data_IF_054683898838
#
_entry.id   IF_054683898838
#
_cell.length_a   1.000
_cell.length_b   1.000
_cell.length_c   1.000
_cell.angle_alpha   90.00
_cell.angle_beta   90.00
_cell.angle_gamma   90.00
#
_symmetry.space_group_name_H-M   'P 1'
#
loop_
_entity.id
_entity.type
_entity.pdbx_description
1 polymer ?
#
# COMPACT_ATOMS: atom_id res chain seq x y z
N UNK A 1 -11.31 -37.77 31.12
CA UNK A 1 -12.49 -37.30 30.32
C UNK A 1 -12.44 -37.03 28.58
N UNK A 2 -12.18 -37.25 27.84
CA UNK A 2 -11.41 -37.10 26.48
C UNK A 2 -12.56 -35.60 26.19
N UNK A 3 -12.15 -34.54 26.10
CA UNK A 3 -13.03 -33.47 25.08
C UNK A 3 -13.11 -33.92 23.77
N UNK A 4 -14.13 -34.33 22.94
CA UNK A 4 -14.91 -34.34 21.86
C UNK A 4 -13.54 -33.62 20.83
N UNK A 5 -12.94 -34.40 20.27
CA UNK A 5 -11.70 -33.50 19.29
C UNK A 5 -12.57 -33.13 18.03
N UNK A 6 -12.75 -31.96 17.93
CA UNK A 6 -13.04 -31.41 16.86
C UNK A 6 -12.74 -31.81 15.22
N UNK A 7 -13.82 -32.09 14.21
CA UNK A 7 -12.99 -33.09 13.19
C UNK A 7 -12.07 -31.52 12.47
N UNK A 8 -10.96 -32.49 11.92
CA UNK A 8 -10.19 -31.76 11.37
C UNK A 8 -10.60 -30.34 10.12
N UNK A 9 -11.85 -30.81 9.65
CA UNK A 9 -12.06 -30.16 8.03
C UNK A 9 -12.61 -28.74 9.06
N UNK A 10 -13.45 -28.44 10.01
CA UNK A 10 -14.36 -27.75 10.91
C UNK A 10 -13.53 -26.70 11.45
N UNK A 11 -11.95 -27.75 12.28
CA UNK A 11 -11.18 -26.51 12.63
C UNK A 11 -10.72 -26.12 11.69
N UNK A 12 -10.33 -26.77 10.48
CA UNK A 12 -9.51 -25.53 9.43
C UNK A 12 -10.65 -24.18 8.81
N UNK A 13 -11.98 -24.24 8.76
CA UNK A 13 -13.13 -23.97 8.72
C UNK A 13 -13.38 -23.02 9.14
N UNK A 14 -13.45 -22.70 11.26
CA UNK A 14 -13.07 -22.00 12.04
C UNK A 14 -11.99 -21.41 12.02
N UNK A 15 -10.45 -21.65 11.88
CA UNK A 15 -9.33 -21.41 11.43
C UNK A 15 -9.26 -20.32 10.48
N UNK A 16 -9.85 -20.41 9.19
CA UNK A 16 -9.94 -19.77 8.19
C UNK A 16 -10.30 -18.48 8.20
N UNK A 17 -11.43 -18.27 9.30
CA UNK A 17 -12.37 -17.28 9.25
C UNK A 17 -11.46 -16.23 10.94
N UNK A 18 -10.47 -16.61 11.19
CA UNK A 18 -10.16 -15.84 12.30
C UNK A 18 -8.99 -14.46 11.61
N UNK A 19 -8.70 -13.80 12.30
CA UNK A 19 -7.72 -12.53 11.98
C UNK A 19 -6.28 -13.12 11.01
N UNK A 20 -5.37 -12.40 10.50
CA UNK A 20 -4.21 -13.76 9.93
C UNK A 20 -3.00 -13.03 11.77
N UNK A 21 -3.67 -11.85 12.24
CA UNK A 21 -2.81 -11.71 13.78
C UNK A 21 -3.20 -12.45 14.70
N UNK A 22 -3.94 -12.86 14.90
CA UNK A 22 -4.56 -14.26 15.72
C UNK A 22 -3.94 -15.60 15.57
N UNK A 23 -3.95 -15.46 13.95
CA UNK A 23 -3.31 -17.31 13.86
C UNK A 23 -1.86 -17.11 13.77
N UNK A 24 -1.36 -15.83 13.55
CA UNK A 24 0.14 -15.33 13.74
C UNK A 24 0.28 -16.29 15.63
N UNK A 25 -0.43 -15.83 16.38
CA UNK A 25 0.11 -16.70 17.56
C UNK A 25 -0.23 -17.76 18.29
N UNK A 26 -1.11 -18.38 17.19
CA UNK A 26 -1.45 -19.65 17.67
C UNK A 26 -0.37 -20.39 16.90
N UNK A 27 -0.11 -20.25 16.16
CA UNK A 27 1.37 -20.94 15.29
C UNK A 27 1.87 -21.60 16.86
N UNK A 28 2.65 -21.08 17.19
CA UNK A 28 3.61 -21.10 18.40
C UNK A 28 2.81 -22.28 19.38
N UNK A 29 1.99 -22.47 19.36
CA UNK A 29 1.14 -23.33 20.41
C UNK A 29 1.22 -24.43 20.58
N UNK A 30 1.24 -25.16 19.03
CA UNK A 30 1.44 -26.83 18.84
C UNK A 30 2.25 -27.03 17.13
N UNK A 31 2.59 -28.26 17.37
CA UNK A 31 2.88 -28.30 15.73
C UNK A 31 2.18 -28.66 14.60
N UNK A 32 0.74 -28.97 15.09
CA UNK A 32 -0.67 -29.24 14.24
C UNK A 32 -0.73 -27.56 13.42
N UNK A 33 -0.70 -26.92 14.25
CA UNK A 33 -1.42 -25.55 13.97
C UNK A 33 0.00 -25.29 13.28
N UNK A 34 0.87 -25.22 13.84
CA UNK A 34 2.22 -24.43 12.74
C UNK A 34 2.20 -25.32 11.52
N UNK A 35 2.31 -26.50 11.46
CA UNK A 35 1.58 -27.27 9.78
C UNK A 35 0.63 -26.53 9.23
N UNK A 36 -0.24 -26.92 9.24
CA UNK A 36 -1.98 -25.60 8.73
C UNK A 36 -1.23 -24.43 8.55
N UNK A 37 -0.71 -23.77 9.17
CA UNK A 37 -0.14 -22.38 8.96
C UNK A 37 0.79 -22.22 7.38
N UNK A 38 1.59 -23.35 7.27
CA UNK A 38 2.60 -23.53 6.52
C UNK A 38 1.76 -24.02 5.24
N UNK A 39 0.55 -24.51 4.65
CA UNK A 39 -0.17 -24.83 4.02
C UNK A 39 -0.65 -24.05 2.69
N UNK A 40 -0.54 -24.11 1.86
CA UNK A 40 -0.73 -23.44 0.70
C UNK A 40 -2.06 -23.49 0.42
N UNK A 41 -2.91 -24.61 0.44
CA UNK A 41 -4.14 -24.33 0.65
C UNK A 41 -4.84 -23.77 1.54
N UNK A 42 -4.86 -24.09 2.74
CA UNK A 42 -5.16 -23.09 4.06
C UNK A 42 -5.18 -21.81 4.11
N UNK A 43 -3.48 -21.22 3.35
CA UNK A 43 -2.99 -19.98 3.19
C UNK A 43 -4.44 -19.04 1.92
N UNK A 44 -4.22 -19.84 0.91
CA UNK A 44 -5.48 -19.24 -0.09
C UNK A 44 -6.70 -18.98 0.43
N UNK A 45 -7.12 -19.94 1.21
CA UNK A 45 -8.54 -20.85 1.45
C UNK A 45 -9.01 -19.45 2.70
N UNK A 46 -8.13 -19.17 3.86
CA UNK A 46 -7.75 -18.31 4.91
C UNK A 46 -7.57 -16.51 3.74
N UNK A 47 -7.06 -16.57 3.09
CA UNK A 47 -6.78 -15.34 2.22
C UNK A 47 -8.66 -14.54 1.64
N UNK A 48 -9.13 -15.79 1.61
CA UNK A 48 -10.77 -15.20 0.85
C UNK A 48 -11.94 -15.05 2.49
N UNK A 49 -11.21 -15.90 3.31
CA UNK A 49 -12.75 -16.07 4.43
C UNK A 49 -11.82 -15.43 5.72
N UNK A 50 -11.05 -14.59 5.72
CA UNK A 50 -10.19 -14.17 7.25
C UNK A 50 -10.87 -12.71 6.90
N UNK A 51 -11.64 -12.02 8.21
CA UNK A 51 -11.60 -10.56 8.53
C UNK A 51 -10.96 -10.06 8.34
N UNK A 52 -10.91 -8.72 7.00
CA UNK A 52 -10.01 -8.39 6.87
C UNK A 52 -9.76 -6.48 8.43
N UNK A 53 -8.91 -7.27 9.21
CA UNK A 53 -8.71 -6.22 10.28
C UNK A 53 -7.61 -5.27 9.39
N UNK A 54 -7.83 -3.97 9.47
CA UNK A 54 -7.05 -3.29 8.89
C UNK A 54 -5.96 -2.43 9.55
N UNK A 55 -4.94 -2.35 9.34
CA UNK A 55 -4.52 -1.63 10.43
C UNK A 55 -3.41 -0.68 10.14
N UNK A 56 -3.34 0.60 10.62
CA UNK A 56 -2.53 1.29 10.42
C UNK A 56 -0.58 1.41 10.59
N UNK A 57 -0.04 1.96 9.66
CA UNK A 57 1.66 1.10 9.50
C UNK A 57 2.29 2.60 9.40
N UNK A 58 3.03 3.08 10.39
CA UNK A 58 3.62 4.23 10.21
C UNK A 58 5.45 3.59 10.37
N UNK A 59 5.80 4.51 9.44
CA UNK A 59 7.17 4.77 9.36
C UNK A 59 8.51 5.32 10.93
N UNK A 60 9.25 4.65 11.12
CA UNK A 60 9.70 5.34 12.46
C UNK A 60 11.53 5.24 12.25
N UNK A 61 12.09 5.91 12.76
CA UNK A 61 13.66 5.73 12.83
C UNK A 61 14.44 4.59 12.68
N UNK A 62 13.28 3.26 13.29
CA UNK A 62 14.13 2.26 13.67
C UNK A 62 13.25 0.99 13.00
N UNK A 63 11.78 1.46 12.12
CA UNK A 63 11.16 0.46 12.09
C UNK A 63 9.43 0.89 11.47
N UNK A 64 8.68 0.17 11.46
CA UNK A 64 7.38 0.67 11.22
C UNK A 64 6.62 0.23 13.03
N UNK A 65 5.72 1.16 13.23
CA UNK A 65 4.91 1.26 13.99
C UNK A 65 3.31 0.65 13.78
N UNK A 66 2.96 -0.23 14.18
CA UNK A 66 0.97 -0.42 14.32
C UNK A 66 0.59 0.48 15.01
N UNK A 67 -0.37 1.13 14.49
CA UNK A 67 -1.38 1.83 15.18
C UNK A 67 -2.84 1.18 15.01
N UNK A 68 -3.63 1.74 16.56
CA UNK A 68 -5.57 1.61 16.67
C UNK A 68 -5.63 2.74 16.91
N UNK A 69 -6.43 3.50 15.83
CA UNK A 69 -7.33 4.61 15.41
C UNK A 69 -8.95 4.25 16.04
N UNK A 70 -8.98 4.67 17.44
CA UNK A 70 -10.13 4.78 18.03
C UNK A 70 -11.45 6.29 17.32
N UNK A 71 -12.11 6.03 16.26
CA UNK A 71 -12.74 7.10 15.74
C UNK A 71 -13.95 7.40 16.59
N UNK A 72 -13.89 6.46 17.47
CA UNK A 72 -15.25 7.05 18.71
C UNK A 72 -15.11 7.88 19.80
N UNK A 73 -13.90 7.92 20.27
CA UNK A 73 -13.52 8.47 21.31
C UNK A 73 -12.48 9.64 21.17
N UNK A 74 -12.11 10.59 22.22
CA UNK A 74 -11.21 11.08 22.13
C UNK A 74 -9.82 10.25 22.71
N UNK A 75 -9.69 9.63 22.38
CA UNK A 75 -8.75 8.96 22.49
C UNK A 75 -7.43 8.94 22.03
N UNK A 76 -6.59 8.66 23.22
CA UNK A 76 -5.13 8.63 22.25
C UNK A 76 -5.04 8.05 21.18
N UNK A 77 -4.01 7.81 20.22
CA UNK A 77 -3.54 6.92 19.03
C UNK A 77 -2.49 6.26 20.42
N UNK A 78 -2.68 5.18 20.02
CA UNK A 78 -2.09 3.76 20.89
C UNK A 78 -1.50 3.32 19.90
N UNK A 79 0.27 3.14 20.40
CA UNK A 79 1.30 1.99 19.32
C UNK A 79 0.93 0.76 19.69
N UNK A 80 0.45 -0.21 19.10
CA UNK A 80 -0.21 -1.33 19.32
C UNK A 80 1.15 -1.99 18.89
N UNK A 81 2.05 -1.87 18.61
CA UNK A 81 3.10 -2.48 18.64
C UNK A 81 4.26 -2.08 17.39
N UNK A 82 5.44 -2.16 17.96
CA UNK A 82 6.74 -2.33 16.88
C UNK A 82 7.10 -3.37 15.51
N UNK A 83 7.27 -3.05 14.85
CA UNK A 83 7.81 -4.24 13.73
C UNK A 83 8.85 -3.41 13.33
N UNK A 84 10.33 -4.37 13.33
CA UNK A 84 11.18 -4.38 13.40
C UNK A 84 11.32 -4.64 11.64
N UNK A 85 12.28 -3.74 10.77
CA UNK A 85 12.75 -4.12 9.50
C UNK A 85 13.79 -4.78 9.51
N UNK A 86 14.84 -6.01 9.27
CA UNK A 86 16.02 -5.77 9.62
C UNK A 86 16.82 -5.93 8.25
N UNK A 87 17.66 -5.16 7.39
CA UNK A 87 18.40 -5.27 6.33
C UNK A 87 19.98 -5.91 7.02
N UNK A 88 20.04 -7.10 6.27
CA UNK A 88 21.43 -8.01 6.76
C UNK A 88 22.78 -7.26 6.73
N UNK A 89 22.82 -5.72 5.69
CA UNK A 89 24.02 -5.25 5.36
C UNK A 89 24.05 -3.81 5.80
N UNK A 90 23.06 -3.01 6.18
CA UNK A 90 22.69 -1.24 6.74
C UNK A 90 22.14 -2.02 7.99
N UNK A 91 22.62 -0.48 8.55
CA UNK A 91 21.65 0.43 9.44
C UNK A 91 20.67 0.71 9.07
N UNK A 92 19.25 0.72 9.83
CA UNK A 92 17.87 1.60 9.09
C UNK A 92 17.89 3.23 8.87
N UNK A 93 19.02 3.73 9.86
CA UNK A 93 18.98 5.07 10.36
C UNK A 93 19.76 5.58 9.06
N UNK A 94 19.79 4.77 8.02
CA UNK A 94 20.75 5.66 6.66
C UNK A 94 19.76 5.39 6.10
N UNK A 95 18.29 4.53 6.02
CA UNK A 95 17.34 4.77 5.13
C UNK A 95 16.08 6.65 5.11
N UNK A 96 16.70 7.65 5.13
CA UNK A 96 15.92 8.79 5.21
C UNK A 96 14.39 9.03 4.51
N UNK A 97 14.58 8.43 3.39
CA UNK A 97 13.48 8.59 2.45
C UNK A 97 13.16 7.59 2.22
N UNK A 98 12.27 6.56 2.93
CA UNK A 98 11.74 4.95 2.59
C UNK A 98 10.97 5.61 1.89
N UNK A 99 9.66 5.08 0.79
CA UNK A 99 8.54 5.29 0.29
C UNK A 99 8.01 3.35 0.66
N UNK A 100 6.57 3.32 0.68
CA UNK A 100 6.01 2.37 1.17
C UNK A 100 5.16 1.97 0.44
N UNK A 101 4.93 0.77 -0.03
CA UNK A 101 3.52 0.33 -1.32
C UNK A 101 3.14 -0.78 0.04
N UNK A 102 1.71 -1.20 -0.57
CA UNK A 102 1.17 -2.04 0.16
C UNK A 102 0.10 -2.41 -1.02
N UNK A 103 0.31 -3.96 -0.85
CA UNK A 103 -0.97 -4.55 -1.61
C UNK A 103 -1.37 -6.25 -0.92
N UNK A 104 -2.41 -6.50 -0.89
CA UNK A 104 -2.93 -7.74 -0.24
C UNK A 104 -2.40 -8.20 0.81
N UNK A 105 -1.53 -7.96 1.66
CA UNK A 105 -0.71 -7.98 3.12
C UNK A 105 0.45 -7.96 2.57
N UNK A 106 1.26 -7.69 1.34
CA UNK A 106 2.22 -7.74 1.61
C UNK A 106 2.88 -5.86 1.50
N UNK A 107 4.00 -5.50 2.15
CA UNK A 107 4.63 -4.27 1.73
C UNK A 107 6.01 -4.22 0.64
N UNK A 108 5.81 -3.11 0.10
CA UNK A 108 7.20 -3.10 -0.93
C UNK A 108 7.71 -1.42 -0.31
N UNK A 109 8.81 -1.63 0.16
CA UNK A 109 10.03 -0.86 0.81
C UNK A 109 10.89 -0.32 0.02
N UNK A 110 10.85 0.80 -0.05
CA UNK A 110 12.17 1.45 -1.34
C UNK A 110 12.96 2.61 -0.35
N UNK A 111 14.00 1.90 -0.06
CA UNK A 111 14.73 2.60 0.74
C UNK A 111 16.36 3.03 -0.20
N UNK A 112 15.85 4.55 -0.31
CA UNK A 112 17.42 5.06 -0.86
C UNK A 112 18.03 5.50 0.14
N UNK A 113 19.43 4.91 -0.09
CA UNK A 113 21.04 5.70 0.65
C UNK A 113 21.37 6.99 0.02
N UNK A 114 21.15 8.00 0.27
CA UNK A 114 21.82 8.95 -0.19
C UNK A 114 23.34 9.00 -0.14
N UNK A 115 24.06 8.62 0.58
CA UNK A 115 25.77 8.14 0.68
C UNK A 115 25.85 7.42 -0.63
N UNK A 116 25.61 6.20 -0.89
CA UNK A 116 26.25 5.60 -2.27
C UNK A 116 25.43 5.71 -3.28
N UNK A 117 24.17 6.39 -3.48
CA UNK A 117 23.52 6.54 -4.64
C UNK A 117 22.34 5.84 -5.17
N UNK A 118 22.31 4.54 -4.10
CA UNK A 118 21.61 3.39 -4.04
C UNK A 118 20.42 3.19 -3.82
N UNK A 119 19.37 2.96 -4.65
CA UNK A 119 17.87 2.20 -4.21
C UNK A 119 17.91 0.76 -3.91
N UNK A 120 17.85 0.44 -2.94
CA UNK A 120 17.14 -0.80 -1.71
C UNK A 120 15.88 -0.94 -1.87
N UNK A 121 15.72 -2.38 -2.49
CA UNK A 121 13.80 -2.54 -2.70
C UNK A 121 13.96 -4.10 -1.26
N UNK A 122 12.96 -3.82 -0.81
CA UNK A 122 12.49 -5.48 -0.29
C UNK A 122 11.01 -5.20 -0.04
N UNK A 123 10.47 -6.40 -0.32
CA UNK A 123 8.94 -6.90 -0.15
C UNK A 123 9.15 -7.70 1.13
N UNK A 124 8.28 -7.28 2.20
CA UNK A 124 8.15 -7.77 3.61
C UNK A 124 6.48 -8.10 3.56
N UNK A 125 6.50 -8.94 4.41
CA UNK A 125 5.15 -8.97 5.25
C UNK A 125 5.60 -9.30 6.51
N UNK A 126 4.83 -7.82 7.05
CA UNK A 126 4.86 -7.37 8.34
C UNK A 126 4.08 -8.80 9.59
N UNK A 127 3.11 -9.26 8.64
CA UNK A 127 2.34 -10.55 9.50
C UNK A 127 3.14 -11.36 9.72
N UNK A 128 3.77 -12.28 8.81
CA UNK A 128 4.54 -13.37 8.74
C UNK A 128 6.27 -13.03 8.89
N UNK A 129 6.63 -12.20 9.33
CA UNK A 129 8.13 -11.26 9.69
C UNK A 129 8.62 -11.64 8.34
N UNK A 130 8.30 -12.40 7.28
CA UNK A 130 8.99 -12.95 6.12
C UNK A 130 9.62 -11.44 5.63
N UNK A 131 11.11 -11.47 4.88
CA UNK A 131 11.01 -10.33 3.65
C UNK A 131 11.70 -10.71 2.75
N UNK A 132 11.89 -10.33 1.75
CA UNK A 132 12.99 -10.57 0.20
C UNK A 132 13.33 -9.07 0.09
N UNK A 133 14.88 -9.30 -0.02
CA UNK A 133 15.52 -8.25 -0.19
C UNK A 133 15.32 -8.61 -2.08
N UNK A 134 15.34 -7.29 -2.97
CA UNK A 134 15.14 -7.96 -4.28
C UNK A 134 16.85 -7.22 -4.35
N UNK A 135 17.54 -7.67 -5.78
CA UNK A 135 18.58 -7.92 -6.29
C UNK A 135 19.33 -6.37 -6.59
N UNK A 136 20.05 -5.52 -5.68
CA UNK A 136 20.48 -4.13 -6.10
C UNK A 136 20.86 -4.74 -7.72
N UNK A 137 20.14 -3.24 -8.35
CA UNK A 137 20.64 -2.82 -9.70
C UNK A 137 21.64 -1.39 -9.63
N UNK A 138 22.70 -0.97 -9.80
CA UNK A 138 23.34 -0.13 -9.85
C UNK A 138 22.65 0.63 -10.87
N UNK A 139 22.14 1.92 -10.32
CA UNK A 139 21.02 2.48 -11.23
C UNK A 139 21.34 3.58 -11.14
N UNK A 140 21.78 4.37 -12.35
CA UNK A 140 22.27 5.65 -12.88
C UNK A 140 20.96 6.90 -12.43
N UNK A 141 19.72 6.56 -12.20
CA UNK A 141 18.88 6.97 -12.98
C UNK A 141 18.02 7.12 -11.70
N UNK A 142 16.72 8.26 -12.11
CA UNK A 142 15.59 7.78 -10.37
C UNK A 142 14.47 6.81 -11.04
N UNK A 143 14.06 6.37 -10.07
CA UNK A 143 13.13 5.44 -10.33
C UNK A 143 11.78 5.70 -9.52
N UNK A 144 10.99 5.08 -10.23
CA UNK A 144 9.36 4.94 -9.27
C UNK A 144 9.04 3.94 -9.29
N UNK A 145 8.57 3.06 -8.19
CA UNK A 145 8.13 1.65 -7.88
C UNK A 145 6.62 1.45 -7.55
N UNK A 146 5.76 0.57 -7.95
CA UNK A 146 4.28 0.18 -7.29
C UNK A 146 4.89 -1.54 -7.23
N UNK A 147 3.89 -2.17 -5.99
CA UNK A 147 3.66 -3.46 -6.14
C UNK A 147 2.16 -3.64 -6.54
N UNK A 148 2.13 -4.80 -6.96
CA UNK A 148 0.67 -5.09 -7.71
C UNK A 148 1.33 -7.20 -7.31
N UNK A 149 -0.37 -7.30 -6.99
CA UNK A 149 -0.76 -8.88 -7.05
C UNK A 149 -1.51 -9.34 -8.37
N UNK A 150 -1.24 -10.37 -8.48
CA UNK A 150 -1.72 -11.07 -10.19
C UNK A 150 -1.88 -12.78 -9.28
N UNK A 151 -3.03 -13.60 -10.17
CA UNK A 151 -3.41 -14.95 -10.29
C UNK A 151 -2.63 -15.27 -11.11
N UNK A 152 -1.20 -16.18 -10.47
CA UNK A 152 -0.48 -16.82 -11.56
C UNK A 152 -1.17 -18.16 -11.97
N UNK A 153 -1.08 -18.51 -13.09
CA UNK A 153 -2.18 -19.85 -13.89
C UNK A 153 -1.31 -20.51 -13.77
N UNK A 154 -0.17 -20.52 -13.51
CA UNK A 154 0.95 -21.99 -13.45
C UNK A 154 1.07 -22.51 -12.26
N UNK A 155 1.21 -21.59 -11.18
CA UNK A 155 0.68 -22.08 -9.68
C UNK A 155 -0.63 -22.46 -9.11
N UNK A 156 -1.39 -21.42 -9.91
CA UNK A 156 -2.89 -21.58 -9.29
C UNK A 156 -2.76 -20.90 -7.89
N UNK A 157 -2.00 -20.07 -7.46
CA UNK A 157 -1.43 -19.50 -6.48
C UNK A 157 -1.30 -17.71 -6.99
N UNK A 158 -1.46 -16.90 -5.55
CA UNK A 158 -1.75 -15.22 -5.81
C UNK A 158 0.11 -15.00 -5.83
N UNK A 159 0.35 -14.60 -6.89
CA UNK A 159 1.69 -14.35 -7.32
C UNK A 159 2.20 -12.32 -7.22
N UNK A 160 3.17 -11.58 -7.12
CA UNK A 160 3.66 -10.73 -6.94
C UNK A 160 4.39 -9.93 -8.11
N UNK A 161 4.70 -9.21 -8.42
CA UNK A 161 5.43 -8.07 -9.29
C UNK A 161 5.54 -6.69 -8.55
N UNK A 162 6.93 -6.23 -9.28
CA UNK A 162 7.20 -5.07 -8.66
C UNK A 162 7.36 -4.25 -10.33
N UNK A 163 6.61 -3.88 -10.44
CA UNK A 163 6.69 -2.63 -11.68
C UNK A 163 7.66 -1.01 -11.17
N UNK A 164 8.82 -1.19 -12.17
CA UNK A 164 10.09 0.52 -12.04
C UNK A 164 9.30 0.72 -13.01
N UNK A 165 9.31 2.29 -13.17
CA UNK A 165 9.33 3.42 -14.18
C UNK A 165 10.74 4.00 -14.17
N UNK A 166 11.50 3.67 -14.96
CA UNK A 166 12.84 4.87 -15.53
C UNK A 166 12.90 5.61 -16.03
N UNK A 167 13.11 6.82 -15.09
CA UNK A 167 13.18 8.44 -16.15
C UNK A 167 14.81 8.54 -16.67
N UNK A 168 15.20 8.95 -18.05
CA UNK A 168 16.15 9.08 -18.78
C UNK A 168 16.21 10.47 -19.39
N UNK A 169 16.21 11.55 -18.31
CA UNK A 169 15.56 12.67 -18.84
C UNK A 169 15.00 13.52 -19.30
N UNK A 170 14.92 13.62 -20.79
CA UNK A 170 13.87 14.22 -21.57
C UNK A 170 12.54 12.92 -22.26
N UNK A 171 13.64 11.71 -22.19
CA UNK A 171 13.28 10.76 -23.42
C UNK A 171 12.35 9.93 -22.12
N UNK A 172 10.90 9.44 -23.32
CA UNK A 172 10.26 8.39 -22.75
C UNK A 172 10.50 7.49 -21.40
N UNK A 173 9.91 7.38 -20.61
CA UNK A 173 9.94 6.20 -19.54
C UNK A 173 9.95 4.88 -20.16
N UNK A 174 11.14 4.28 -19.45
CA UNK A 174 10.85 2.89 -19.41
C UNK A 174 9.94 2.36 -18.43
N UNK A 175 10.10 1.03 -19.05
CA UNK A 175 8.88 0.10 -17.86
C UNK A 175 9.52 -1.17 -17.88
N UNK A 176 9.85 -1.64 -16.70
CA UNK A 176 10.33 -2.80 -16.12
C UNK A 176 9.31 -3.74 -14.89
N UNK A 177 9.30 -5.11 -15.03
CA UNK A 177 8.51 -5.64 -14.09
C UNK A 177 9.69 -6.85 -13.25
N UNK A 178 9.64 -6.62 -12.22
CA UNK A 178 10.32 -7.76 -11.44
C UNK A 178 9.15 -8.73 -10.95
N UNK A 179 9.18 -9.95 -11.41
CA UNK A 179 8.40 -11.54 -10.67
C UNK A 179 9.20 -11.63 -9.57
N UNK A 180 8.43 -11.69 -8.57
CA UNK A 180 9.04 -12.11 -7.41
C UNK A 180 9.59 -13.63 -7.16
N UNK A 181 8.47 -14.20 -8.01
CA UNK A 181 8.93 -15.32 -7.92
C UNK A 181 10.07 -16.56 -8.77
N UNK A 182 10.36 -15.77 -9.76
CA UNK A 182 11.30 -16.12 -10.98
C UNK A 182 12.84 -15.24 -10.43
N UNK A 183 12.66 -14.23 -9.58
CA UNK A 183 13.57 -13.47 -8.92
C UNK A 183 14.32 -13.01 -10.41
N UNK A 184 13.45 -12.49 -11.28
CA UNK A 184 13.94 -11.82 -12.57
C UNK A 184 13.45 -10.47 -13.06
N UNK A 185 14.04 -9.63 -13.76
CA UNK A 185 13.34 -8.72 -14.17
C UNK A 185 13.33 -8.48 -15.48
N UNK A 186 12.56 -8.19 -16.48
CA UNK A 186 12.42 -7.71 -18.05
C UNK A 186 11.41 -6.45 -17.84
N UNK A 187 12.17 -5.88 -19.29
CA UNK A 187 11.15 -5.01 -19.69
C UNK A 187 10.47 -5.13 -20.41
N UNK A 188 9.45 -4.06 -20.30
CA UNK A 188 7.97 -4.11 -21.17
C UNK A 188 8.23 -3.45 -22.33
N UNK A 189 8.15 -3.76 -23.97
CA UNK A 189 8.34 -3.48 -24.72
C UNK A 189 7.15 -2.53 -25.21
N UNK A 190 6.12 -2.74 -25.35
CA UNK A 190 5.21 -1.92 -25.71
C UNK A 190 4.38 -1.19 -24.73
N UNK A 191 4.44 -0.38 -24.24
CA UNK A 191 4.20 0.72 -23.54
C UNK A 191 3.67 1.80 -24.20
N UNK A 192 2.78 2.06 -25.06
CA UNK A 192 2.48 3.54 -25.34
C UNK A 192 0.99 4.11 -24.77
N UNK A 193 1.60 4.53 -24.07
CA UNK A 193 0.82 5.58 -23.47
C UNK A 193 1.75 7.09 -23.11
N UNK A 194 0.95 7.93 -24.32
CA UNK A 194 1.15 9.23 -23.94
C UNK A 194 0.56 10.12 -23.15
N UNK A 195 0.87 9.58 -21.95
CA UNK A 195 0.58 10.32 -20.83
C UNK A 195 1.62 10.60 -19.93
N UNK A 196 1.68 12.06 -19.01
CA UNK A 196 2.86 12.40 -18.05
C UNK A 196 1.94 11.76 -16.88
N UNK A 197 2.96 11.05 -16.24
CA UNK A 197 2.33 10.51 -14.88
C UNK A 197 2.84 11.05 -14.07
N UNK A 198 1.83 11.66 -12.79
CA UNK A 198 2.36 12.23 -11.57
C UNK A 198 3.74 11.36 -10.72
N UNK A 199 4.63 12.27 -10.28
CA UNK A 199 5.52 11.61 -9.42
C UNK A 199 4.78 10.76 -8.13
N UNK A 200 4.34 11.08 -7.65
CA UNK A 200 3.58 10.87 -6.43
C UNK A 200 2.10 10.32 -6.38
N UNK A 201 2.20 8.88 -5.06
CA UNK A 201 1.04 8.86 -4.77
C UNK A 201 0.70 7.78 -5.75
N UNK A 202 0.86 6.32 -5.08
CA UNK A 202 0.41 5.37 -6.08
C UNK A 202 -0.35 4.62 -4.74
N UNK A 203 -1.33 3.84 -5.43
CA UNK A 203 -2.08 2.61 -4.51
C UNK A 203 -2.69 1.69 -5.24
N UNK A 204 -2.15 0.65 -5.10
CA UNK A 204 -2.81 -1.06 -5.33
C UNK A 204 -3.70 -1.39 -4.81
N UNK A 205 -4.64 -1.99 -5.78
CA UNK A 205 -6.04 -2.85 -5.50
C UNK A 205 -6.46 -3.50 -5.93
N UNK A 206 -6.99 -4.66 -6.20
CA UNK A 206 -7.38 -5.90 -6.59
C UNK A 206 -6.39 -6.19 -8.02
N UNK A 207 -5.43 -6.32 -7.76
CA UNK A 207 -4.33 -6.52 -9.23
C UNK A 207 -4.18 -5.52 -9.87
N UNK A 208 -4.60 -4.24 -9.97
CA UNK A 208 -4.19 -2.87 -10.57
C UNK A 208 -3.54 -2.37 -9.84
N UNK A 209 -2.51 -1.62 -10.17
CA UNK A 209 -2.17 -0.12 -9.42
C UNK A 209 -2.51 0.79 -10.38
N UNK A 210 -2.80 2.14 -9.33
CA UNK A 210 -3.58 3.24 -9.92
C UNK A 210 -2.48 4.70 -9.66
N UNK A 211 -2.23 5.21 -10.56
CA UNK A 211 -1.61 7.03 -10.35
C UNK A 211 -2.87 7.67 -11.22
N UNK A 212 -2.38 9.38 -10.52
CA UNK A 212 -2.86 10.36 -11.03
C UNK A 212 -1.93 10.41 -12.68
N UNK A 213 -2.23 10.71 -13.48
CA UNK A 213 -1.71 11.59 -14.82
C UNK A 213 -2.24 12.23 -15.68
N UNK A 214 -1.72 13.13 -16.40
CA UNK A 214 -2.10 13.72 -17.05
C UNK A 214 -1.46 13.77 -18.69
N UNK A 215 -2.41 14.30 -19.68
CA UNK A 215 -1.93 14.24 -21.13
C UNK A 215 -1.50 15.17 -21.56
N UNK A 216 -0.51 15.76 -22.33
CA UNK A 216 0.31 16.51 -22.36
C UNK A 216 -0.41 17.27 -24.01
N UNK A 217 -0.92 16.18 -24.28
CA UNK A 217 -0.92 16.33 -26.48
C UNK A 217 -2.67 16.80 -25.94
N UNK A 218 -3.49 15.71 -24.96
CA UNK A 218 -4.89 15.96 -24.61
C UNK A 218 -5.26 17.26 -23.83
N UNK A 219 -4.54 18.22 -23.53
CA UNK A 219 -4.57 19.07 -21.89
C UNK A 219 -6.35 18.91 -22.12
N UNK A 220 -7.66 19.27 -22.60
CA UNK A 220 -8.81 19.48 -22.34
C UNK A 220 -9.01 18.08 -21.54
N UNK A 221 -8.39 16.85 -21.58
CA UNK A 221 -8.60 16.11 -20.90
C UNK A 221 -9.11 15.92 -19.35
N UNK A 222 -7.56 16.87 -19.02
CA UNK A 222 -7.22 17.33 -17.59
C UNK A 222 -6.83 16.47 -16.85
N UNK A 223 -7.31 15.96 -15.63
CA UNK A 223 -6.84 15.47 -14.69
C UNK A 223 -7.00 13.87 -14.93
N UNK A 224 -6.80 12.81 -14.83
CA UNK A 224 -7.22 11.32 -15.05
C UNK A 224 -6.43 10.48 -14.02
N UNK A 225 -7.02 9.06 -14.10
CA UNK A 225 -6.10 8.04 -13.12
C UNK A 225 -6.14 7.22 -14.44
N UNK A 226 -4.76 6.59 -14.42
CA UNK A 226 -4.03 5.02 -14.89
C UNK A 226 -3.92 4.52 -13.91
N UNK A 227 -4.36 3.31 -14.62
CA UNK A 227 -4.37 1.84 -13.81
C UNK A 227 -3.28 0.93 -14.87
N UNK A 228 -2.59 0.06 -14.06
CA UNK A 228 -1.52 -0.78 -14.42
C UNK A 228 -2.30 -2.61 -13.70
N UNK A 229 -2.92 -3.42 -14.88
CA UNK A 229 -3.20 -4.72 -14.48
C UNK A 229 -1.99 -5.64 -14.65
N UNK A 230 -1.73 -5.83 -13.55
CA UNK A 230 -0.85 -7.27 -13.33
C UNK A 230 -0.70 -8.52 -13.70
N UNK A 231 -1.85 -8.48 -14.25
CA UNK A 231 -2.22 -10.39 -15.37
C UNK A 231 -2.80 -9.82 -16.74
N UNK A 232 -3.02 -8.88 -17.15
CA UNK A 232 -2.68 -8.23 -18.40
C UNK A 232 -1.66 -7.46 -18.71
N UNK A 233 -1.10 -7.34 -17.91
CA UNK A 233 -0.28 -6.05 -17.89
C UNK A 233 0.30 -4.74 -19.08
N UNK A 234 -1.34 -4.57 -18.97
CA UNK A 234 -1.86 -3.16 -20.00
C UNK A 234 -2.26 -2.07 -18.87
N UNK A 235 -1.98 -0.88 -19.51
CA UNK A 235 -2.57 0.50 -18.91
C UNK A 235 -3.79 0.38 -19.35
N UNK A 236 -4.48 1.36 -18.71
CA UNK A 236 -5.81 1.73 -18.80
C UNK A 236 -6.13 2.88 -18.26
N UNK A 237 -6.92 4.50 -19.06
CA UNK A 237 -7.18 5.28 -18.47
C UNK A 237 -8.65 4.99 -17.72
N UNK A 238 -8.66 6.11 -16.66
CA UNK A 238 -10.34 6.06 -15.78
C UNK A 238 -10.31 7.03 -15.57
N UNK A 239 -11.84 7.79 -15.83
CA UNK A 239 -12.32 8.81 -15.80
C UNK A 239 -12.39 9.08 -14.18
N UNK A 240 -12.29 10.47 -13.31
CA UNK A 240 -12.20 10.46 -12.13
C UNK A 240 -13.91 11.24 -12.18
N UNK A 241 -14.13 11.31 -10.73
CA UNK A 241 -15.72 11.82 -10.50
C UNK A 241 -16.10 13.32 -11.22
N UNK A 242 -15.20 14.23 -11.85
CA UNK A 242 -15.63 14.99 -12.92
C UNK A 242 -14.31 15.64 -13.33
N UNK A 243 -14.42 15.76 -14.74
CA UNK A 243 -13.14 16.15 -15.25
C UNK A 243 -12.80 17.73 -15.12
N UNK A 244 -11.64 17.95 -14.69
CA UNK A 244 -11.24 19.31 -14.20
C UNK A 244 -9.79 19.19 -14.75
N UNK A 245 -9.77 20.85 -15.82
CA UNK A 245 -8.40 21.52 -16.67
C UNK A 245 -7.41 21.03 -16.01
N UNK A 246 -6.60 21.10 -16.63
CA UNK A 246 -4.98 20.97 -16.48
C UNK A 246 -4.37 22.02 -14.98
N UNK A 247 -4.25 22.36 -13.65
CA UNK A 247 -3.90 22.59 -12.96
C UNK A 247 -4.93 23.00 -11.95
N UNK A 248 -6.42 22.62 -12.01
CA UNK A 248 -8.07 22.56 -11.72
C UNK A 248 -7.77 22.10 -9.92
N UNK A 249 -6.24 21.44 -9.46
CA UNK A 249 -6.34 20.98 -8.35
C UNK A 249 -5.26 21.68 -8.11
N UNK A 250 -5.16 21.93 -6.06
CA UNK A 250 -4.02 22.68 -5.64
C UNK A 250 -3.37 21.36 -4.76
N UNK A 251 -4.81 20.13 -4.28
CA UNK A 251 -4.14 19.39 -3.12
C UNK A 251 -4.91 17.87 -4.36
N UNK A 252 -3.95 16.61 -4.80
CA UNK A 252 -4.71 15.64 -4.71
C UNK A 252 -4.58 14.39 -4.43
N UNK A 253 -5.03 13.14 -4.16
CA UNK A 253 -4.16 12.51 -3.02
C UNK A 253 -5.20 10.91 -3.61
N UNK A 254 -4.63 9.58 -3.50
CA UNK A 254 -5.25 8.54 -3.54
C UNK A 254 -4.99 7.79 -2.48
N UNK A 255 -6.54 7.09 -2.29
CA UNK A 255 -6.04 5.73 -1.53
C UNK A 255 -6.84 4.68 -1.22
N UNK A 256 -7.10 3.83 -0.80
CA UNK A 256 -7.59 2.72 -0.65
C UNK A 256 -8.74 2.23 0.75
N UNK A 257 -9.89 2.09 0.24
CA UNK A 257 -11.27 1.87 1.67
C UNK A 257 -11.20 0.73 1.58
N UNK A 258 -10.75 0.41 3.07
CA UNK A 258 -11.11 -1.15 3.18
C UNK A 258 -10.47 -2.11 2.16
N UNK A 259 -9.59 -2.55 1.42
CA UNK A 259 -8.94 -3.03 0.31
C UNK A 259 -10.27 -3.56 -0.56
N UNK A 260 -11.13 -2.82 -1.23
CA UNK A 260 -12.75 -3.37 -1.82
C UNK A 260 -12.43 -1.75 -2.65
N UNK A 261 -12.50 -0.21 -2.28
CA UNK A 261 -13.04 0.71 -3.31
C UNK A 261 -11.22 1.81 -3.64
N UNK A 262 -11.36 2.20 -4.58
CA UNK A 262 -10.62 3.52 -4.36
C UNK A 262 -11.59 4.50 -4.03
N UNK A 263 -10.55 5.44 -3.56
CA UNK A 263 -11.13 6.92 -2.82
C UNK A 263 -9.68 8.08 -3.35
N UNK A 264 -10.12 8.81 -3.83
CA UNK A 264 -9.42 10.10 -4.26
C UNK A 264 -10.00 11.61 -3.30
N UNK A 265 -8.89 12.69 -3.02
CA UNK A 265 -8.80 13.41 -2.37
C UNK A 265 -8.95 14.92 -3.49
N UNK A 266 -9.69 15.45 -3.62
CA UNK A 266 -9.58 16.83 -4.54
C UNK A 266 -9.65 17.67 -3.93
N UNK A 267 -8.88 18.76 -4.17
CA UNK A 267 -9.17 20.06 -3.46
C UNK A 267 -8.70 21.03 -4.60
N UNK A 268 -9.84 21.67 -5.07
CA UNK A 268 -9.89 22.72 -6.04
C UNK A 268 -9.08 23.86 -5.52
N UNK A 269 -8.12 23.98 -6.95
CA UNK A 269 -6.85 25.51 -6.82
C UNK A 269 -8.61 26.56 -6.13
N UNK A 270 -7.80 27.19 -5.11
CA UNK A 270 -8.34 28.82 -4.56
C UNK A 270 -9.35 28.73 -4.01
N UNK A 271 -9.78 27.33 -3.75
CA UNK A 271 -10.77 26.71 -2.55
C UNK A 271 -10.37 26.12 -1.32
N UNK A 272 -11.06 26.57 -0.45
CA UNK A 272 -10.45 25.35 1.13
C UNK A 272 -10.79 23.93 0.91
N UNK A 273 -12.08 23.79 -0.05
CA UNK A 273 -12.91 23.06 0.42
C UNK A 273 -12.57 21.69 -0.62
N UNK A 274 -12.39 20.78 0.30
CA UNK A 274 -11.79 19.54 0.20
C UNK A 274 -13.02 18.45 -0.55
N UNK A 275 -12.89 17.97 -1.53
CA UNK A 275 -13.81 17.06 -1.50
C UNK A 275 -13.24 15.45 -1.64
N UNK A 276 -13.67 14.18 -0.90
CA UNK A 276 -13.48 13.08 -0.57
C UNK A 276 -14.43 12.25 -1.10
N UNK A 277 -13.90 11.52 -2.47
CA UNK A 277 -14.84 10.56 -3.34
C UNK A 277 -14.33 9.08 -3.18
N UNK A 278 -15.42 8.78 -3.36
CA UNK A 278 -15.18 6.57 -2.86
C UNK A 278 -15.81 6.10 -4.51
N UNK A 279 -15.46 5.20 -5.21
CA UNK A 279 -15.69 4.02 -5.65
C UNK A 279 -16.95 2.94 -5.14
N UNK A 280 -17.96 3.20 -5.49
CA UNK A 280 -19.39 1.90 -5.38
C UNK A 280 -18.36 0.19 -5.85
N UNK A 281 -18.39 -0.41 -6.58
CA UNK A 281 -17.15 -1.14 -6.84
C UNK A 281 -16.48 -1.38 -7.96
N UNK A 282 -15.37 -1.37 -7.82
CA UNK A 282 -14.17 -1.86 -8.56
C UNK A 282 -13.95 -3.35 -9.46
N UNK A 283 -14.85 -3.74 -10.40
CA UNK A 283 -14.55 -5.27 -11.52
C UNK A 283 -15.67 -5.73 -11.98
N UNK A 284 -16.44 -4.70 -11.86
CA UNK A 284 -17.84 -4.91 -12.46
C UNK A 284 -17.67 -4.17 -14.37
N UNK A 285 -17.35 -3.27 -14.15
CA UNK A 285 -17.60 -2.17 -15.46
C UNK A 285 -15.95 -1.00 -15.54
N UNK A 286 -15.71 -0.93 -16.59
CA UNK A 286 -14.68 -0.39 -17.35
C UNK A 286 -14.67 0.98 -17.09
N UNK A 287 -15.80 1.39 -16.49
CA UNK A 287 -16.35 3.25 -15.60
C UNK A 287 -16.16 3.28 -13.98
N UNK A 288 -15.53 3.91 -13.80
CA UNK A 288 -15.80 3.97 -12.56
C UNK A 288 -16.95 5.09 -11.94
N UNK A 289 -17.80 4.57 -11.40
CA UNK A 289 -18.63 5.26 -10.56
C UNK A 289 -18.15 5.72 -9.32
N UNK A 290 -18.43 6.75 -8.94
CA UNK A 290 -17.88 7.67 -7.94
C UNK A 290 -18.86 8.34 -6.71
N UNK A 291 -19.09 8.24 -5.50
CA UNK A 291 -19.42 9.13 -4.15
C UNK A 291 -18.73 9.89 -3.53
N UNK A 292 -19.59 10.93 -3.79
CA UNK A 292 -19.08 11.89 -3.15
C UNK A 292 -19.31 11.59 -1.63
N UNK A 293 -18.32 11.56 -0.69
CA UNK A 293 -18.93 10.74 0.95
C UNK A 293 -18.53 11.71 1.93
N UNK A 294 -18.00 12.94 1.78
CA UNK A 294 -17.42 14.02 2.67
C UNK A 294 -16.90 14.74 1.79
N UNK A 295 -17.07 16.42 2.44
CA UNK A 295 -16.24 17.83 1.83
C UNK A 295 -16.06 18.42 2.97
N UNK A 296 -15.10 19.01 3.54
CA UNK A 296 -14.25 19.76 4.49
C UNK A 296 -13.29 20.69 4.19
N UNK A 297 -13.49 21.18 5.19
CA UNK A 297 -12.20 22.46 4.68
C UNK A 297 -10.89 22.15 5.23
N UNK A 298 -10.18 22.07 5.28
CA UNK A 298 -9.11 21.92 5.59
C UNK A 298 -8.36 23.18 5.64
N UNK A 299 -8.17 23.21 7.62
CA UNK A 299 -7.17 24.89 7.94
C UNK A 299 -6.66 24.27 8.72
N UNK A 300 -5.20 24.43 8.94
CA UNK A 300 -4.84 25.19 8.19
C UNK A 300 -4.49 24.40 6.97
N UNK A 301 -4.35 24.79 5.62
CA UNK A 301 -4.24 24.26 4.22
C UNK A 301 -2.98 23.06 4.26
N UNK A 302 -3.34 22.25 4.03
CA UNK A 302 -2.35 21.32 3.99
C UNK A 302 -1.24 21.45 2.71
N UNK A 303 0.14 20.79 3.19
CA UNK A 303 1.37 20.96 2.36
C UNK A 303 1.37 20.02 0.89
N UNK A 304 1.74 19.80 0.18
CA UNK A 304 1.92 19.13 -0.96
C UNK A 304 1.86 17.42 -0.69
N UNK A 305 1.88 16.58 -0.98
CA UNK A 305 1.76 15.21 -1.07
C UNK A 305 0.94 14.71 0.13
N UNK A 306 -0.24 14.87 0.50
CA UNK A 306 -1.15 14.33 1.37
C UNK A 306 -1.46 13.30 1.50
N UNK A 307 -1.28 12.32 2.39
CA UNK A 307 -1.81 10.57 2.38
C UNK A 307 -3.07 10.91 3.87
N UNK A 308 -3.96 9.88 3.02
CA UNK A 308 -5.09 10.06 3.57
C UNK A 308 -5.63 8.69 3.94
N UNK A 309 -6.76 9.02 4.65
CA UNK A 309 -7.54 7.47 5.09
C UNK A 309 -9.08 8.06 4.98
N UNK A 310 -9.97 7.40 4.43
CA UNK A 310 -11.62 7.77 4.85
C UNK A 310 -12.28 6.74 5.56
N UNK A 311 -12.89 6.79 6.17
CA UNK A 311 -13.92 6.11 6.83
C UNK A 311 -15.84 6.27 6.23
N UNK A 312 -16.15 5.58 5.32
CA UNK A 312 -17.14 6.37 4.62
C UNK A 312 -18.98 6.13 5.68
N UNK A 313 -18.33 5.42 6.41
CA UNK A 313 -19.77 4.74 7.89
C UNK A 313 -19.86 5.86 8.51
N UNK A 314 -18.77 6.31 9.24
CA UNK A 314 -18.70 7.57 9.93
C UNK A 314 -18.45 9.11 9.25
N UNK A 315 -17.97 8.98 8.15
CA UNK A 315 -17.53 10.02 7.56
C UNK A 315 -16.13 10.62 8.24
N UNK A 316 -15.44 10.22 8.27
CA UNK A 316 -14.21 10.59 8.82
C UNK A 316 -13.09 10.67 7.92
N UNK A 317 -12.47 11.97 7.98
CA UNK A 317 -11.15 12.07 6.80
C UNK A 317 -10.13 11.84 8.04
N UNK A 318 -8.89 11.18 7.63
CA UNK A 318 -7.64 11.11 8.40
C UNK A 318 -7.01 11.78 7.14
N UNK A 319 -5.77 12.52 7.74
CA UNK A 319 -5.02 12.97 7.26
C UNK A 319 -3.22 13.12 7.62
N UNK A 320 -2.13 12.74 7.27
CA UNK A 320 -1.07 13.05 7.97
C UNK A 320 -0.22 14.39 6.98
N UNK A 321 0.18 15.36 7.93
CA UNK A 321 1.20 16.42 7.69
C UNK A 321 2.36 16.48 8.59
N UNK A 322 3.53 16.79 7.92
CA UNK A 322 5.04 17.09 8.89
C UNK A 322 5.14 18.26 9.33
N UNK A 323 4.89 18.61 10.68
CA UNK A 323 4.81 20.15 10.91
C UNK A 323 6.51 20.51 11.09
N UNK A 324 6.76 21.33 10.12
CA UNK A 324 8.11 21.76 9.86
C UNK A 324 8.92 22.09 10.86
N UNK A 325 8.07 23.33 11.84
CA UNK A 325 7.99 23.82 12.64
C UNK A 325 8.76 23.18 14.16
N UNK A 326 7.44 22.01 14.38
CA UNK A 326 8.46 21.22 15.63
C UNK A 326 9.13 19.62 15.19
N UNK A 327 9.00 19.43 13.82
CA UNK A 327 10.38 18.23 14.44
C UNK A 327 8.62 17.28 14.48
N UNK A 328 7.53 17.20 14.23
CA UNK A 328 6.92 16.18 14.11
C UNK A 328 5.64 16.25 13.52
N UNK A 329 5.27 14.72 13.30
CA UNK A 329 4.11 14.38 12.57
C UNK A 329 3.23 15.02 13.46
N UNK A 330 2.13 15.04 12.38
CA UNK A 330 0.54 15.54 13.04
C UNK A 330 -0.63 14.61 12.12
N UNK A 331 -1.01 13.87 13.21
CA UNK A 331 -2.28 13.46 12.46
C UNK A 331 -3.59 14.30 12.65
N UNK A 332 -4.20 14.29 11.71
CA UNK A 332 -5.95 15.63 11.74
C UNK A 332 -6.52 14.26 10.92
N UNK A 333 -7.44 14.27 11.93
CA UNK A 333 -9.10 13.83 11.81
C UNK A 333 -9.63 14.94 11.69
N UNK A 334 -10.71 14.84 10.38
CA UNK A 334 -11.82 16.21 10.54
C UNK A 334 -13.03 14.96 9.73
N UNK A 335 -14.01 15.53 10.70
CA UNK A 335 -15.37 15.29 10.04
C UNK A 335 -16.82 16.10 9.64
N UNK A 336 -17.89 15.59 9.39
CA UNK A 336 -18.68 16.73 8.60
C UNK A 336 -18.96 17.79 9.38
N UNK A 337 -18.31 17.98 10.67
CA UNK A 337 -18.45 18.98 11.62
C UNK A 337 -17.67 20.12 10.91
N UNK A 338 -16.85 20.06 10.48
CA UNK A 338 -15.40 20.72 10.04
C UNK A 338 -14.27 20.85 11.49
N UNK A 339 -14.49 20.38 12.01
CA UNK A 339 -13.82 20.78 13.24
C UNK A 339 -12.52 19.65 13.01
N UNK A 340 -11.57 20.13 13.09
CA UNK A 340 -10.15 19.65 13.04
C UNK A 340 -9.41 19.24 14.28
N UNK A 341 -8.99 18.16 14.36
CA UNK A 341 -8.64 17.42 15.41
C UNK A 341 -7.19 16.91 15.68
N UNK A 342 -6.12 17.55 15.58
CA UNK A 342 -5.41 17.35 15.85
C UNK A 342 -4.26 16.22 17.28
N UNK A 343 -3.53 15.34 16.40
CA UNK A 343 -2.92 14.32 17.55
C UNK A 343 -0.95 14.58 17.00
N UNK A 344 -0.13 14.61 17.83
CA UNK A 344 0.76 15.02 17.81
C UNK A 344 1.66 13.72 18.13
N UNK A 345 2.30 13.03 17.03
CA UNK A 345 2.75 11.72 17.01
C UNK A 345 4.25 12.14 16.74
N UNK A 346 5.15 11.16 17.47
CA UNK A 346 6.43 11.17 17.36
C UNK A 346 7.63 12.02 17.00
N UNK A 347 9.06 11.59 16.06
CA UNK A 347 9.88 12.74 15.58
C UNK A 347 9.86 12.91 14.43
N UNK A 348 10.74 13.85 13.97
CA UNK A 348 10.87 14.10 12.58
C UNK A 348 10.52 13.09 11.26
N UNK A 349 10.07 11.69 10.88
CA UNK A 349 10.07 10.95 9.90
C UNK A 349 8.24 11.07 9.26
N UNK A 350 8.85 11.14 8.37
CA UNK A 350 7.39 11.16 6.80
C UNK A 350 6.60 9.91 7.06
N UNK A 351 5.54 10.42 7.90
CA UNK A 351 4.29 9.51 7.87
C UNK A 351 4.16 8.65 7.13
N UNK A 352 4.14 7.89 6.37
CA UNK A 352 3.20 6.55 5.72
C UNK A 352 1.40 6.36 6.58
N UNK A 353 0.66 6.90 6.07
CA UNK A 353 -0.44 6.43 6.52
C UNK A 353 -1.49 5.50 5.51
N UNK A 354 -0.63 4.30 6.35
CA UNK A 354 -1.42 2.91 4.84
C UNK A 354 -2.51 2.14 5.72
N UNK A 355 -3.36 1.83 5.04
CA UNK A 355 -4.58 0.57 5.64
C UNK A 355 -4.07 -0.53 5.45
N UNK A 356 -2.76 -1.18 5.90
CA UNK A 356 -2.24 -2.73 5.90
C UNK A 356 -3.44 -3.51 6.00
N UNK A 357 -4.20 -4.75 5.52
CA UNK A 357 -4.37 -5.43 5.66
C UNK A 357 -3.27 -7.20 5.70
N UNK A 358 -3.56 -7.56 7.33
CA UNK A 358 -2.40 -8.62 7.56
C UNK A 358 -2.64 -9.65 7.04
N UNK A 359 -1.77 -10.27 6.44
CA UNK A 359 -2.59 -11.65 5.41
C UNK A 359 -0.96 -12.60 5.73
N UNK A 360 -1.67 -14.05 5.49
CA UNK A 360 -0.64 -15.28 5.77
C UNK A 360 0.24 -15.49 4.73
N UNK A 361 -0.15 -14.90 3.84
CA UNK A 361 0.98 -15.11 2.33
C UNK A 361 2.35 -15.05 2.16
N UNK A 362 3.19 -16.06 1.93
CA UNK A 362 4.13 -16.78 2.10
C UNK A 362 4.96 -16.16 0.89
N UNK A 363 5.65 -15.00 0.97
CA UNK A 363 7.20 -14.76 -0.01
C UNK A 363 7.53 -15.83 -0.48
N UNK A 364 7.88 -16.35 -1.60
CA UNK A 364 8.38 -17.43 -1.84
C UNK A 364 9.94 -17.05 -1.85
N UNK A 365 11.05 -17.53 -1.13
CA UNK A 365 12.15 -17.82 -0.98
C UNK A 365 12.62 -18.11 -2.51
N UNK A 366 13.91 -18.29 -2.97
CA UNK A 366 14.42 -18.97 -3.70
C UNK A 366 15.39 -19.82 -3.10
N UNK A 367 15.23 -21.30 -2.96
CA UNK A 367 15.83 -22.21 -1.98
C UNK A 367 17.04 -22.07 -2.78
N UNK A 368 18.10 -21.23 -1.99
CA UNK A 368 19.77 -21.29 -2.16
C UNK A 368 19.80 -22.78 -0.99
N UNK A 369 20.01 -23.76 -2.49
CA UNK A 369 20.86 -24.96 -2.12
C UNK A 369 21.49 -24.81 -1.22
N UNK A 370 22.01 -23.98 -0.34
CA UNK A 370 22.86 -24.24 0.40
C UNK A 370 23.09 -25.68 1.45
N UNK A 371 23.39 -26.50 0.72
CA UNK A 371 23.41 -27.68 1.59
C UNK A 371 24.53 -27.44 3.03
N UNK A 372 23.50 -27.44 4.33
CA UNK A 372 24.28 -26.98 5.24
C UNK A 372 24.47 -29.12 5.52
N UNK A 373 25.77 -29.41 5.25
CA UNK A 373 26.67 -30.35 6.25
C UNK A 373 25.80 -30.41 7.22
N UNK A 374 25.41 -31.16 8.09
CA UNK A 374 26.14 -31.59 9.03
C UNK A 374 26.75 -32.58 9.53
#
# INVERSE_FOLDING_TARGET
MLMPELPEDLLEEILCRLPATSLKRLRSTCKRWNHLYNDKRFTRKHFHKAPRQSLILMWNKFGFSSMSINLHRVSPIEVTGELNLIDPHYSLDQFRNSLLYHTSGLLLCVCDNNEEKSTRLVVWNPCTGQTKWIPHRKISYICTYALGSYQDNKSGNKSYKILSRMFYGHQDPEFEIYEINSNSWRRILDVNVDCTYMYIGNVSLKGKTYWFATDEKEKQLGLFLISFDYTTERFERLCLPYPHPYHGYQNESLSVVREEKLSVLLQLTFTSKTEIWVTNKIGETKVLSWIKVLAVDLTPEPNFDIKFLVDEEKKVLLYTQNNGYKSQTIVYIVGEDNKVREVAFGDEFKPFLLNYVPSLTQIQQVENSIQSLF
#
